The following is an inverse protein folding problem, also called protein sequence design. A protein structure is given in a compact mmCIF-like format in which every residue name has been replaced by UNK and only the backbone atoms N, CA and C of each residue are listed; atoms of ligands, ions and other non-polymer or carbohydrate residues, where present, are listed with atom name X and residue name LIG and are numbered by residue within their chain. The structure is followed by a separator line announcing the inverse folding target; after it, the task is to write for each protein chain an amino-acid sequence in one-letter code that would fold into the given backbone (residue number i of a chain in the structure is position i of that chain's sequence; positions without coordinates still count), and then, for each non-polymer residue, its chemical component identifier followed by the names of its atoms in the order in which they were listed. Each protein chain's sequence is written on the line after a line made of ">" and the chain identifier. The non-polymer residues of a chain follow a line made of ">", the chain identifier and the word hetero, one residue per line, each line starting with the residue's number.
data_IF_258594563500
#
_entry.id   IF_258594563500
#
_cell.length_a   1.000
_cell.length_b   1.000
_cell.length_c   1.000
_cell.angle_alpha   90.00
_cell.angle_beta   90.00
_cell.angle_gamma   90.00
#
_symmetry.space_group_name_H-M   'P 1'
#
loop_
_entity.id
_entity.type
_entity.pdbx_description
1 polymer ?
#
# COMPACT_ATOMS: atom_id res chain seq x y z
N UNK A 1 8.80 18.11 38.41
CA UNK A 1 9.18 17.61 36.79
C UNK A 1 9.32 16.41 36.41
N UNK A 2 7.99 16.07 35.97
CA UNK A 2 8.11 14.94 35.51
C UNK A 2 9.16 14.55 34.38
N UNK A 3 9.88 14.17 34.02
CA UNK A 3 11.08 13.33 33.32
C UNK A 3 9.87 13.59 32.24
N UNK A 4 10.35 14.33 30.97
CA UNK A 4 10.07 14.21 29.52
C UNK A 4 9.52 12.31 29.21
N UNK A 5 8.60 12.20 28.87
CA UNK A 5 8.14 10.54 28.83
C UNK A 5 8.85 10.69 26.97
N UNK A 6 9.71 9.29 27.13
CA UNK A 6 10.13 8.94 25.86
C UNK A 6 9.14 8.33 24.94
N UNK A 7 9.00 8.68 23.72
CA UNK A 7 7.73 8.08 22.88
C UNK A 7 8.19 6.73 23.04
N UNK A 8 7.63 5.59 22.98
CA UNK A 8 7.58 4.26 22.38
C UNK A 8 7.29 4.06 21.25
N UNK A 9 7.90 3.50 20.58
CA UNK A 9 7.74 2.94 18.95
C UNK A 9 8.18 1.50 18.90
N UNK A 10 7.02 0.97 18.10
CA UNK A 10 7.38 -0.96 18.34
C UNK A 10 7.22 -0.72 16.38
N UNK A 11 8.35 -1.68 15.93
CA UNK A 11 8.78 -1.27 14.88
C UNK A 11 8.65 -3.23 14.02
N UNK A 12 7.86 -2.95 13.56
CA UNK A 12 7.95 -4.38 12.39
C UNK A 12 8.94 -4.49 11.57
N UNK A 13 9.51 -5.53 11.40
CA UNK A 13 10.47 -5.73 10.04
C UNK A 13 10.26 -6.61 9.33
N UNK A 14 10.35 -6.43 8.05
CA UNK A 14 9.86 -6.90 7.29
C UNK A 14 11.25 -7.60 6.10
N UNK A 15 12.49 -7.00 6.26
CA UNK A 15 13.35 -7.08 5.28
C UNK A 15 13.49 -5.36 4.62
N UNK A 16 13.82 -5.85 3.21
CA UNK A 16 13.63 -4.85 1.85
C UNK A 16 15.67 -4.40 2.46
N UNK A 17 15.62 -3.22 1.10
CA UNK A 17 17.14 -2.81 1.02
C UNK A 17 17.61 -2.75 1.83
N UNK A 18 16.82 -1.49 2.70
CA UNK A 18 17.02 -1.21 4.11
C UNK A 18 17.77 -2.03 4.98
N UNK A 19 17.55 -3.23 5.17
CA UNK A 19 18.05 -4.38 5.66
C UNK A 19 19.18 -5.05 4.69
N UNK A 20 19.99 -4.79 3.44
CA UNK A 20 19.76 -5.18 2.42
C UNK A 20 21.52 -5.07 2.96
N UNK A 21 22.63 -6.08 2.71
CA UNK A 21 23.88 -6.29 2.55
C UNK A 21 24.03 -6.62 0.89
N UNK A 22 25.46 -6.48 0.69
CA UNK A 22 26.09 -7.01 -1.08
C UNK A 22 26.62 -8.19 -0.36
N UNK A 23 25.80 -9.19 -1.45
CA UNK A 23 26.31 -10.73 -2.04
C UNK A 23 26.84 -10.54 -3.09
N UNK A 24 27.35 -12.21 -3.56
CA UNK A 24 27.83 -12.96 -4.58
C UNK A 24 27.02 -12.74 -6.03
N UNK A 25 25.61 -13.01 -5.55
CA UNK A 25 24.43 -12.58 -5.94
C UNK A 25 23.75 -11.26 -5.92
N UNK A 26 24.43 -10.41 -5.87
CA UNK A 26 23.63 -9.01 -5.64
C UNK A 26 22.80 -8.56 -4.06
N UNK A 27 22.12 -7.41 -3.64
CA UNK A 27 22.07 -7.45 -2.39
C UNK A 27 20.86 -7.91 -1.85
N UNK A 28 21.03 -8.90 -0.51
CA UNK A 28 19.71 -9.37 0.25
C UNK A 28 19.75 -8.48 1.39
N UNK A 29 18.35 -9.28 2.06
CA UNK A 29 17.62 -8.48 3.11
C UNK A 29 19.13 -9.67 4.64
N UNK A 30 19.71 -8.61 5.14
CA UNK A 30 20.62 -10.27 6.09
C UNK A 30 20.27 -9.43 7.52
N UNK A 31 20.13 -8.02 7.39
CA UNK A 31 20.34 -7.47 8.78
C UNK A 31 18.67 -7.53 9.49
N UNK A 32 18.98 -7.59 10.81
CA UNK A 32 17.78 -7.48 11.32
C UNK A 32 17.06 -6.29 11.76
N UNK A 33 16.01 -5.62 12.23
CA UNK A 33 15.20 -4.74 12.88
C UNK A 33 16.02 -4.38 13.64
N UNK A 34 16.59 -5.29 14.80
CA UNK A 34 17.54 -4.56 15.71
C UNK A 34 18.62 -4.23 15.26
N UNK A 35 19.82 -4.22 14.41
CA UNK A 35 20.90 -3.84 13.50
C UNK A 35 20.41 -2.79 12.92
N UNK A 36 19.02 -2.60 12.37
CA UNK A 36 18.90 -1.03 11.95
C UNK A 36 18.81 -0.02 12.83
N UNK A 37 18.08 -0.18 13.73
CA UNK A 37 17.70 0.55 14.90
C UNK A 37 19.11 0.79 15.16
N UNK A 38 19.98 0.18 15.82
CA UNK A 38 21.26 0.48 16.67
C UNK A 38 22.35 1.12 15.65
N UNK A 39 22.03 1.21 14.67
CA UNK A 39 22.94 1.86 13.49
C UNK A 39 22.50 3.38 13.25
N UNK A 40 21.45 3.47 13.92
CA UNK A 40 20.82 4.93 14.06
C UNK A 40 20.46 5.22 15.45
N UNK A 41 21.96 5.90 15.97
CA UNK A 41 21.90 6.58 17.23
C UNK A 41 20.83 7.70 17.80
N UNK A 42 20.52 8.35 16.69
CA UNK A 42 19.78 9.32 17.03
C UNK A 42 18.16 8.67 17.56
N UNK A 43 17.59 7.82 17.42
CA UNK A 43 16.59 6.72 17.62
C UNK A 43 16.84 6.32 19.22
N UNK A 44 17.87 5.84 19.56
CA UNK A 44 17.95 5.52 20.66
C UNK A 44 18.00 6.49 21.75
N UNK A 45 18.43 7.85 21.71
CA UNK A 45 18.78 9.03 22.20
C UNK A 45 16.86 9.44 22.50
N UNK A 46 15.57 9.40 21.67
CA UNK A 46 14.65 9.88 21.59
C UNK A 46 13.65 9.33 21.47
N UNK A 47 13.52 8.10 21.28
CA UNK A 47 12.40 6.87 21.24
C UNK A 47 13.03 5.61 22.12
N UNK A 48 11.70 5.13 22.88
CA UNK A 48 11.44 3.43 23.84
C UNK A 48 11.76 2.71 22.46
N UNK A 49 12.20 2.17 21.51
CA UNK A 49 12.16 1.27 20.54
C UNK A 49 12.21 -0.40 20.88
N UNK A 50 10.70 -0.65 20.37
CA UNK A 50 11.10 -2.11 20.55
C UNK A 50 10.83 -3.25 19.21
N UNK A 51 11.41 -4.37 19.09
CA UNK A 51 10.95 -4.83 17.76
C UNK A 51 10.44 -6.14 17.35
N UNK A 52 9.42 -6.11 16.23
CA UNK A 52 9.18 -7.87 15.83
C UNK A 52 9.63 -7.89 14.58
N UNK A 53 10.72 -9.21 14.23
CA UNK A 53 10.60 -9.08 12.94
C UNK A 53 9.69 -10.19 12.46
N UNK A 54 8.68 -9.86 11.79
CA UNK A 54 7.33 -10.60 10.90
C UNK A 54 8.22 -11.33 9.84
N UNK A 55 8.99 -10.79 9.02
CA UNK A 55 9.75 -11.73 7.70
C UNK A 55 11.45 -10.95 7.62
N UNK A 56 12.13 -11.58 6.96
CA UNK A 56 13.15 -11.01 6.34
C UNK A 56 13.23 -11.48 4.98
N UNK A 57 12.61 -10.78 3.66
CA UNK A 57 12.84 -11.02 2.57
C UNK A 57 12.50 -9.84 1.75
N UNK A 58 13.00 -9.68 0.53
CA UNK A 58 12.45 -8.36 -0.28
C UNK A 58 10.73 -8.20 -0.71
N UNK A 59 10.82 -7.59 -0.36
CA UNK A 59 8.91 -7.24 -0.69
C UNK A 59 8.03 -8.09 -1.72
N UNK A 60 8.94 -8.07 -2.66
CA UNK A 60 8.31 -8.57 -3.88
C UNK A 60 8.05 -10.44 -3.40
N UNK A 61 8.83 -10.66 -2.48
CA UNK A 61 8.74 -12.39 -2.14
C UNK A 61 7.98 -12.25 -0.86
N UNK A 62 7.06 -11.61 -0.38
CA UNK A 62 6.43 -11.77 0.91
C UNK A 62 5.03 -12.17 -0.07
N UNK A 63 4.37 -13.16 0.84
CA UNK A 63 2.75 -13.47 0.57
C UNK A 63 1.74 -12.81 1.43
N UNK A 64 0.41 -12.63 0.98
CA UNK A 64 -0.96 -13.08 1.24
C UNK A 64 -0.72 -13.01 3.13
N UNK A 65 -0.33 -14.66 3.49
CA UNK A 65 -0.10 -14.59 5.13
C UNK A 65 1.12 -13.52 5.56
N UNK A 66 2.23 -13.26 5.17
CA UNK A 66 3.13 -12.34 5.33
C UNK A 66 2.48 -10.57 5.90
N UNK A 67 1.69 -10.00 5.16
CA UNK A 67 0.43 -8.89 4.73
C UNK A 67 -0.39 -9.32 6.03
N UNK A 68 -1.03 -10.68 6.36
CA UNK A 68 -1.72 -10.62 7.62
C UNK A 68 -1.01 -10.57 8.54
N UNK A 69 0.14 -11.36 8.73
CA UNK A 69 0.64 -11.40 10.18
C UNK A 69 1.34 -9.72 10.52
N UNK A 70 1.95 -9.07 9.15
CA UNK A 70 2.12 -7.37 9.61
C UNK A 70 0.99 -6.62 10.36
N UNK A 71 -0.13 -7.11 9.73
CA UNK A 71 -1.06 -6.54 10.15
C UNK A 71 -1.88 -7.00 11.61
N UNK A 72 -1.90 -7.59 12.32
CA UNK A 72 -1.93 -7.93 13.02
C UNK A 72 -0.89 -7.97 14.06
N UNK A 73 0.20 -7.77 13.87
CA UNK A 73 1.02 -7.24 14.70
C UNK A 73 1.26 -5.83 14.66
N UNK A 74 0.97 -5.45 13.42
CA UNK A 74 0.11 -3.61 14.13
C UNK A 74 -0.91 -3.59 15.15
N UNK A 75 -1.71 -4.35 15.10
CA UNK A 75 -3.03 -4.02 15.98
C UNK A 75 -2.50 -4.70 17.43
N UNK A 76 -1.75 -5.43 17.80
CA UNK A 76 -0.83 -5.57 18.96
C UNK A 76 -0.11 -5.00 19.05
N UNK A 77 0.25 -4.16 18.54
CA UNK A 77 1.33 -3.19 18.65
C UNK A 77 1.16 -1.76 19.00
N UNK A 78 0.21 -1.31 18.65
CA UNK A 78 -0.82 -0.42 18.66
C UNK A 78 -1.54 -0.51 20.25
N UNK A 79 -1.98 -1.04 20.24
CA UNK A 79 -2.54 -1.06 22.13
C UNK A 79 -1.47 -0.96 23.10
N UNK A 80 -0.40 -0.88 23.05
CA UNK A 80 0.70 -0.21 23.78
C UNK A 80 2.25 0.50 23.49
N UNK A 81 2.15 0.81 22.11
CA UNK A 81 3.01 1.95 21.60
C UNK A 81 2.50 3.14 21.24
N UNK A 82 2.95 4.47 21.71
CA UNK A 82 2.70 5.47 20.83
C UNK A 82 2.92 5.76 19.37
N UNK A 83 3.55 4.84 18.83
CA UNK A 83 3.56 4.73 17.27
C UNK A 83 4.14 2.90 16.51
N UNK A 84 3.52 3.26 15.69
CA UNK A 84 4.32 2.15 14.82
C UNK A 84 4.66 2.18 13.53
N UNK A 85 6.33 1.71 13.37
CA UNK A 85 6.90 1.80 12.29
C UNK A 85 6.89 0.50 11.61
N UNK A 86 6.66 0.17 10.09
CA UNK A 86 6.71 -0.55 10.06
C UNK A 86 8.15 -0.39 8.86
N UNK A 87 9.22 -1.39 8.83
CA UNK A 87 10.49 -1.77 8.08
C UNK A 87 9.96 -2.43 6.44
N UNK A 88 9.94 -1.95 5.62
CA UNK A 88 9.23 -2.83 4.39
C UNK A 88 10.50 -2.45 3.03
N UNK A 89 10.53 -3.59 2.28
CA UNK A 89 10.81 -3.35 0.87
C UNK A 89 10.34 -2.52 0.20
N UNK A 90 10.83 -1.39 -0.56
CA UNK A 90 10.09 -0.05 -1.13
C UNK A 90 9.38 -1.35 -2.29
N UNK A 91 9.54 -1.87 -3.20
CA UNK A 91 8.41 -2.14 -4.54
C UNK A 91 7.35 -2.76 -4.13
N UNK A 92 7.02 -3.19 -2.59
CA UNK A 92 5.31 -3.42 -2.66
C UNK A 92 4.81 -2.67 -1.35
N UNK A 93 5.42 -1.54 -1.12
CA UNK A 93 5.19 -1.29 0.12
C UNK A 93 4.27 -0.26 -0.29
N UNK A 94 4.14 0.36 -1.13
CA UNK A 94 2.61 1.49 -1.38
C UNK A 94 1.41 0.02 -1.31
N UNK A 95 1.45 -0.98 -1.38
CA UNK A 95 0.23 -2.31 -1.37
C UNK A 95 -0.28 -2.53 0.00
N UNK A 96 1.04 -2.92 0.80
CA UNK A 96 1.33 -3.49 1.99
C UNK A 96 0.45 -1.76 2.81
N UNK A 97 0.68 -0.78 2.83
CA UNK A 97 0.93 0.15 3.23
C UNK A 97 -1.10 0.86 3.38
N UNK A 98 -1.48 0.54 1.97
CA UNK A 98 -3.01 0.71 1.70
C UNK A 98 -3.70 -0.39 2.49
N UNK A 99 -3.09 -1.61 2.17
CA UNK A 99 -3.87 -2.92 3.00
C UNK A 99 -4.08 -2.79 4.45
N UNK A 100 -3.07 -2.08 4.83
CA UNK A 100 -3.07 -1.48 6.43
C UNK A 100 -4.23 -0.29 6.83
N UNK A 101 -4.08 0.40 5.69
CA UNK A 101 -5.11 1.51 5.91
C UNK A 101 -6.49 0.97 5.69
N UNK A 102 -6.67 0.02 5.09
CA UNK A 102 -8.15 -0.66 5.01
C UNK A 102 -8.68 -1.59 6.46
N UNK A 103 -7.34 -2.49 6.92
CA UNK A 103 -8.29 -3.23 7.71
C UNK A 103 -7.35 -2.87 9.34
N UNK A 104 -6.34 -2.21 9.36
CA UNK A 104 -6.29 -1.56 10.79
C UNK A 104 -7.05 -0.68 11.71
N UNK A 105 -7.83 -0.77 12.37
CA UNK A 105 -8.39 -0.34 13.37
C UNK A 105 -8.19 0.74 14.97
N UNK A 106 -6.84 0.42 14.60
CA UNK A 106 -6.24 1.33 16.01
C UNK A 106 -6.17 2.83 15.79
N UNK A 107 -6.09 3.00 16.67
CA UNK A 107 -6.16 5.02 17.06
C UNK A 107 -4.55 5.38 17.14
N UNK A 108 -3.63 4.33 16.61
CA UNK A 108 -2.41 4.88 16.64
C UNK A 108 -1.69 4.91 15.21
N UNK A 109 -1.12 5.52 14.86
CA UNK A 109 -0.44 5.84 13.54
C UNK A 109 0.42 5.23 12.73
N UNK A 110 0.29 4.72 11.98
CA UNK A 110 1.12 3.41 11.40
C UNK A 110 2.17 4.05 10.30
N UNK A 111 3.47 4.02 9.88
CA UNK A 111 4.28 4.55 9.60
C UNK A 111 5.12 3.89 8.69
N UNK A 112 5.37 3.54 7.20
CA UNK A 112 5.51 2.26 6.76
C UNK A 112 6.98 3.27 6.33
N UNK A 113 8.49 2.37 6.02
CA UNK A 113 9.50 3.16 5.64
C UNK A 113 10.60 1.96 4.87
N UNK A 114 11.53 2.63 4.45
CA UNK A 114 12.28 1.82 3.99
C UNK A 114 13.71 2.66 3.48
N UNK A 115 14.30 1.82 2.63
CA UNK A 115 15.18 2.97 1.88
C UNK A 115 15.79 1.77 -0.18
N UNK A 116 16.17 2.91 -0.48
CA UNK A 116 16.69 2.58 -2.05
C UNK A 116 17.45 2.55 -2.24
N UNK A 117 18.51 2.77 -1.22
CA UNK A 117 20.04 2.90 -1.01
C UNK A 117 20.25 1.34 0.19
N UNK A 118 21.67 0.80 -0.03
CA UNK A 118 21.84 -0.15 1.07
C UNK A 118 22.84 0.86 2.10
N UNK A 119 23.37 0.19 2.94
CA UNK A 119 24.11 1.10 4.30
C UNK A 119 25.35 1.07 3.28
N UNK A 120 25.67 0.60 2.58
CA UNK A 120 27.06 0.68 2.14
C UNK A 120 26.96 1.59 0.67
N UNK A 121 26.25 1.92 0.50
CA UNK A 121 25.51 2.70 -1.13
C UNK A 121 26.52 4.23 -0.60
N UNK A 122 26.38 5.02 -1.09
CA UNK A 122 27.09 6.60 -1.36
C UNK A 122 26.07 7.14 -0.86
N UNK A 123 25.84 7.71 -0.12
CA UNK A 123 24.69 8.54 1.03
C UNK A 123 23.46 7.80 1.08
N UNK A 124 23.44 6.89 2.00
CA UNK A 124 22.32 5.67 2.26
C UNK A 124 21.30 6.63 2.72
N UNK A 125 19.96 6.36 2.31
CA UNK A 125 18.82 7.41 2.44
C UNK A 125 18.30 6.18 4.16
N UNK A 126 18.76 5.31 4.04
CA UNK A 126 18.02 4.67 5.29
C UNK A 126 17.47 4.87 6.59
N UNK A 127 19.09 5.44 7.35
CA UNK A 127 19.22 6.59 8.00
C UNK A 127 17.98 7.68 8.39
N UNK A 128 18.15 8.81 7.78
CA UNK A 128 16.93 9.79 7.42
C UNK A 128 15.62 9.47 7.22
N UNK A 129 14.87 8.56 6.63
CA UNK A 129 14.09 7.71 6.22
C UNK A 129 13.65 7.27 7.78
N UNK A 130 14.45 6.52 8.66
CA UNK A 130 13.79 5.53 10.25
C UNK A 130 13.31 6.97 10.45
N UNK A 131 14.55 7.85 10.95
CA UNK A 131 14.33 9.29 12.04
C UNK A 131 12.60 9.60 11.71
N UNK A 132 12.67 10.39 10.05
CA UNK A 132 11.66 10.63 10.19
C UNK A 132 9.87 9.84 10.24
N UNK A 133 10.42 8.99 10.20
CA UNK A 133 9.69 7.67 10.33
C UNK A 133 8.77 7.66 11.87
N UNK A 134 9.78 7.56 12.41
CA UNK A 134 9.71 7.42 13.82
C UNK A 134 9.04 8.73 14.46
N UNK A 135 9.43 10.18 13.91
CA UNK A 135 8.97 11.27 14.35
C UNK A 135 7.39 11.36 13.92
N UNK A 136 7.30 10.77 12.28
CA UNK A 136 6.09 10.89 12.00
C UNK A 136 5.03 9.52 12.96
N UNK A 137 5.08 8.83 13.46
CA UNK A 137 4.53 7.64 13.83
C UNK A 137 4.46 8.47 15.25
N UNK A 138 5.01 8.93 15.96
CA UNK A 138 4.83 9.69 17.61
C UNK A 138 4.02 10.73 17.51
N UNK A 139 4.08 11.48 16.27
CA UNK A 139 3.91 13.40 15.94
C UNK A 139 1.87 13.23 16.47
N UNK A 140 1.90 14.07 17.61
CA UNK A 140 0.60 14.12 18.09
C UNK A 140 -0.83 14.47 17.32
N UNK A 141 -0.48 14.94 15.91
CA UNK A 141 -1.16 15.18 14.90
C UNK A 141 -1.77 14.45 14.40
N UNK A 142 -0.87 13.10 14.33
CA UNK A 142 -0.62 11.99 13.16
C UNK A 142 -1.17 11.05 14.16
N UNK A 143 -2.53 10.80 14.05
CA UNK A 143 -3.77 10.33 15.04
C UNK A 143 -3.87 8.43 14.67
N UNK A 144 -4.24 8.73 13.43
CA UNK A 144 -4.92 7.32 13.01
C UNK A 144 -4.47 7.20 10.90
N UNK A 145 -4.50 5.68 10.94
CA UNK A 145 -4.43 5.60 9.50
C UNK A 145 -2.80 4.97 9.16
N UNK A 146 -2.83 5.08 7.88
CA UNK A 146 -1.55 3.85 8.31
C UNK A 146 -1.07 5.14 6.34
N UNK A 147 0.72 5.11 6.51
CA UNK A 147 1.34 6.17 5.89
C UNK A 147 2.77 6.09 5.47
N UNK A 148 3.30 6.34 4.36
CA UNK A 148 4.34 6.08 4.08
C UNK A 148 5.24 7.17 4.32
N UNK A 149 6.42 6.97 4.84
CA UNK A 149 7.53 8.10 5.21
C UNK A 149 8.54 8.45 4.58
N UNK A 150 8.88 8.78 3.29
CA UNK A 150 9.91 8.62 2.59
C UNK A 150 10.54 9.62 1.96
N UNK A 151 11.99 9.46 1.98
CA UNK A 151 12.85 11.10 1.50
C UNK A 151 12.09 12.68 1.95
N UNK A 152 12.12 12.50 3.53
CA UNK A 152 11.64 13.82 4.02
C UNK A 152 10.39 14.11 3.64
N UNK A 153 9.21 13.44 3.38
CA UNK A 153 7.65 13.30 2.79
C UNK A 153 7.01 12.01 3.54
N UNK A 154 5.90 12.75 4.29
CA UNK A 154 4.77 11.58 4.73
C UNK A 154 3.82 11.64 3.61
N UNK A 155 3.49 10.81 3.64
CA UNK A 155 2.28 10.43 2.16
C UNK A 155 0.87 9.53 3.00
N UNK A 156 -0.17 9.76 2.58
CA UNK A 156 -1.32 8.55 2.88
C UNK A 156 -1.29 7.38 1.70
N UNK A 157 -1.70 6.63 2.36
CA UNK A 157 -1.14 5.40 1.92
C UNK A 157 -2.80 4.91 0.83
N UNK A 158 -3.26 5.29 0.90
CA UNK A 158 -4.47 5.62 -0.25
C UNK A 158 -3.35 6.63 -1.72
N UNK A 159 -3.21 7.80 -1.31
CA UNK A 159 -2.09 8.17 -2.39
C UNK A 159 -1.32 7.72 -2.72
N UNK A 160 -0.47 7.57 -2.14
CA UNK A 160 1.14 6.83 -2.23
C UNK A 160 1.34 6.17 -3.45
N UNK A 161 2.24 6.60 -4.22
CA UNK A 161 2.50 5.38 -5.54
C UNK A 161 4.05 5.45 -5.44
N UNK A 162 4.74 4.07 -5.43
CA UNK A 162 6.24 4.50 -6.37
C UNK A 162 6.86 4.71 -7.78
N UNK A 163 6.66 6.02 -7.90
CA UNK A 163 6.68 6.28 -9.47
C UNK A 163 8.23 5.95 -9.54
N UNK A 164 9.31 5.84 -9.37
CA UNK A 164 10.84 5.85 -9.36
C UNK A 164 11.15 4.65 -8.75
N UNK A 165 11.75 3.98 -9.63
CA UNK A 165 12.73 2.25 -9.82
C UNK A 165 13.34 2.19 -8.68
N UNK A 166 14.67 3.54 -8.68
CA UNK A 166 15.49 3.53 -8.11
C UNK A 166 15.77 4.55 -6.77
N UNK A 167 15.37 5.86 -7.40
CA UNK A 167 16.17 7.53 -6.77
C UNK A 167 15.00 7.10 -5.52
N UNK A 168 15.95 7.98 -4.61
CA UNK A 168 15.31 8.16 -3.43
C UNK A 168 13.84 9.04 -3.26
N UNK A 169 13.76 10.05 -3.68
CA UNK A 169 12.64 10.36 -3.76
C UNK A 169 11.47 9.67 -4.72
N UNK A 170 11.37 8.06 -4.29
CA UNK A 170 10.74 7.41 -5.10
C UNK A 170 9.14 6.83 -5.26
N UNK A 171 8.74 7.93 -4.06
CA UNK A 171 7.38 8.16 -3.66
C UNK A 171 7.15 9.93 -4.40
N UNK A 172 5.29 9.09 -4.56
CA UNK A 172 4.85 10.81 -5.37
C UNK A 172 2.99 10.48 -4.68
N UNK A 173 2.10 11.07 -4.31
CA UNK A 173 0.80 11.28 -3.61
C UNK A 173 -0.19 12.00 -4.82
N UNK A 174 0.60 12.24 -6.00
CA UNK A 174 -0.31 12.80 -7.35
C UNK A 174 -1.02 14.25 -6.65
N UNK A 175 -2.45 14.16 -7.10
CA UNK A 175 -3.27 15.16 -6.99
C UNK A 175 -3.41 15.36 -5.34
N UNK A 176 -3.74 14.30 -4.21
CA UNK A 176 -3.82 13.95 -3.25
C UNK A 176 -2.93 15.26 -2.38
N UNK A 177 -1.30 14.99 -2.77
CA UNK A 177 -0.68 16.04 -2.17
C UNK A 177 0.45 15.33 -0.91
N UNK A 178 1.22 16.21 -0.53
CA UNK A 178 1.78 15.41 0.50
C UNK A 178 0.58 15.51 1.68
N UNK A 179 0.94 14.98 2.57
CA UNK A 179 0.52 14.82 4.20
C UNK A 179 1.07 15.98 4.86
N UNK A 180 2.82 15.69 4.82
CA UNK A 180 3.67 16.74 5.91
C UNK A 180 5.21 16.27 4.70
N UNK A 181 5.87 17.17 5.43
CA UNK A 181 7.16 17.38 4.75
C UNK A 181 8.20 17.81 6.48
N UNK A 182 9.06 16.84 6.53
CA UNK A 182 10.39 17.25 7.45
C UNK A 182 10.94 18.35 6.99
N UNK A 183 10.95 19.19 8.35
CA UNK A 183 11.81 20.57 8.02
C UNK A 183 12.76 20.12 9.18
N UNK A 184 13.64 21.57 9.40
CA UNK A 184 14.50 21.30 10.61
C UNK A 184 13.85 21.95 11.97
N UNK A 185 13.02 22.25 11.64
CA UNK A 185 11.80 22.16 12.92
C UNK A 185 10.47 21.57 13.19
N UNK A 186 11.00 20.52 12.27
CA UNK A 186 9.97 19.13 12.74
C UNK A 186 8.70 18.90 11.52
N UNK A 187 7.82 18.34 11.64
CA UNK A 187 7.48 17.73 10.72
C UNK A 187 6.23 19.15 10.22
N UNK A 188 6.09 19.56 8.70
CA UNK A 188 5.10 20.30 8.12
C UNK A 188 4.06 19.90 7.40
N UNK A 189 2.56 20.31 8.08
CA UNK A 189 1.75 19.47 7.77
C UNK A 189 0.91 20.68 6.69
N UNK A 190 0.82 20.00 5.41
CA UNK A 190 -0.33 20.95 4.43
C UNK A 190 -1.52 20.66 3.98
N UNK A 191 -1.90 19.31 5.01
CA UNK A 191 -3.26 18.90 5.47
C UNK A 191 -3.21 18.13 6.34
N UNK A 192 -4.97 17.53 6.93
CA UNK A 192 -5.11 17.15 8.35
C UNK A 192 -4.85 15.82 7.40
N UNK A 193 -3.67 14.86 8.69
CA UNK A 193 -3.24 13.34 8.80
C UNK A 193 -4.63 12.73 8.67
N UNK A 194 -5.13 11.93 8.20
CA UNK A 194 -6.49 11.11 7.98
C UNK A 194 -6.35 9.85 7.12
N UNK A 195 -6.56 8.99 7.02
CA UNK A 195 -7.36 7.68 6.59
C UNK A 195 -8.27 8.31 5.36
N UNK A 196 -7.67 7.78 4.00
CA UNK A 196 -8.69 8.39 3.16
C UNK A 196 -9.54 7.01 2.18
N UNK A 197 -9.36 5.87 3.21
CA UNK A 197 -9.80 4.58 3.17
C UNK A 197 -11.12 3.85 3.63
N UNK A 198 -11.79 3.45 3.27
CA UNK A 198 -12.79 2.39 3.88
C UNK A 198 -12.43 1.68 5.15
N UNK A 199 -13.25 0.92 6.11
CA UNK A 199 -12.71 0.24 6.86
C UNK A 199 -13.22 -0.98 6.71
N UNK A 200 -12.41 -1.96 6.43
CA UNK A 200 -12.79 -3.54 6.16
C UNK A 200 -12.19 -4.15 7.53
N UNK A 201 -13.05 -5.43 7.78
CA UNK A 201 -12.81 -6.05 8.85
C UNK A 201 -11.64 -6.85 8.65
N UNK A 202 -10.68 -6.90 9.56
CA UNK A 202 -9.03 -8.00 9.11
C UNK A 202 -9.57 -9.45 8.90
N UNK A 203 -8.87 -9.80 8.36
CA UNK A 203 -9.13 -11.60 8.04
C UNK A 203 -8.31 -12.16 7.09
N UNK A 204 -8.09 -13.29 7.14
CA UNK A 204 -6.84 -14.37 5.72
C UNK A 204 -7.33 -13.83 5.13
N UNK A 205 -6.49 -13.25 4.05
CA UNK A 205 -6.63 -13.18 2.34
C UNK A 205 -6.38 -14.68 1.91
N UNK A 206 -7.95 -15.24 2.00
CA UNK A 206 -8.31 -16.52 0.93
C UNK A 206 -8.63 -16.46 -0.22
N UNK A 207 -9.39 -15.13 -0.56
CA UNK A 207 -9.66 -15.25 -1.98
C UNK A 207 -8.36 -15.12 -3.00
N UNK A 208 -8.60 -15.76 -4.14
CA UNK A 208 -7.86 -15.19 -5.43
C UNK A 208 -8.12 -14.50 -6.28
N UNK A 209 -7.35 -13.27 -6.32
CA UNK A 209 -7.54 -12.09 -6.79
C UNK A 209 -6.40 -11.78 -7.97
N UNK A 210 -6.46 -11.98 -9.13
CA UNK A 210 -5.46 -11.11 -10.41
C UNK A 210 -5.69 -10.20 -10.85
N UNK A 211 -4.50 -9.97 -11.41
CA UNK A 211 -4.34 -8.19 -12.50
C UNK A 211 -4.21 -8.40 -14.18
N UNK A 212 -5.01 -7.94 -14.53
CA UNK A 212 -4.93 -8.50 -16.13
C UNK A 212 -5.16 -6.73 -16.89
N UNK A 213 -3.66 -6.75 -17.47
CA UNK A 213 -3.74 -5.53 -18.20
C UNK A 213 -3.61 -5.25 -19.77
N UNK A 214 -4.42 -4.44 -19.72
CA UNK A 214 -4.68 -4.56 -21.47
C UNK A 214 -3.89 -3.45 -22.42
N UNK A 215 -4.04 -3.86 -23.74
CA UNK A 215 -2.72 -3.05 -24.87
C UNK A 215 -3.89 -2.98 -25.78
N UNK A 216 -3.02 -2.33 -26.91
CA UNK A 216 -3.69 -2.31 -28.19
C UNK A 216 -3.20 -3.33 -29.25
N UNK A 217 -3.79 -4.59 -29.15
CA UNK A 217 -4.19 -5.83 -29.73
C UNK A 217 -3.93 -7.07 -29.07
N UNK A 218 -3.89 -6.65 -27.29
CA UNK A 218 -4.69 -7.77 -26.41
C UNK A 218 -5.89 -8.44 -26.29
N UNK A 219 -6.07 -9.64 -26.64
CA UNK A 219 -7.26 -9.99 -26.34
C UNK A 219 -7.68 -10.37 -24.87
N UNK A 220 -9.03 -11.04 -24.89
CA UNK A 220 -9.64 -11.57 -23.41
C UNK A 220 -8.82 -13.07 -23.14
N UNK A 221 -7.64 -13.19 -23.74
CA UNK A 221 -7.45 -14.98 -23.29
C UNK A 221 -6.88 -14.87 -21.92
N UNK A 222 -5.74 -14.09 -21.18
CA UNK A 222 -5.41 -13.71 -20.08
C UNK A 222 -6.36 -13.50 -18.95
N UNK A 223 -7.65 -12.71 -19.53
CA UNK A 223 -9.00 -13.09 -18.36
C UNK A 223 -9.64 -14.43 -18.04
N UNK A 224 -10.24 -14.98 -19.56
CA UNK A 224 -10.61 -16.05 -19.88
C UNK A 224 -9.45 -17.38 -18.87
N UNK A 225 -8.67 -17.15 -19.00
CA UNK A 225 -7.45 -17.94 -18.53
C UNK A 225 -7.34 -18.16 -16.85
N UNK A 226 -7.61 -16.67 -16.34
CA UNK A 226 -7.80 -16.54 -14.89
C UNK A 226 -9.29 -16.90 -14.48
N UNK A 227 -10.32 -17.12 -14.85
CA UNK A 227 -11.36 -17.30 -14.58
C UNK A 227 -11.65 -18.90 -14.89
N UNK A 228 -10.70 -19.40 -15.53
CA UNK A 228 -10.55 -21.09 -16.14
C UNK A 228 -9.69 -21.79 -14.63
N UNK A 229 -9.02 -20.83 -14.37
CA UNK A 229 -8.01 -21.22 -12.88
C UNK A 229 -8.95 -20.71 -11.68
N UNK A 230 -10.28 -20.41 -11.49
CA UNK A 230 -11.49 -20.35 -10.50
C UNK A 230 -10.90 -19.32 -9.37
N UNK A 231 -10.67 -18.39 -10.02
CA UNK A 231 -10.23 -16.76 -9.37
C UNK A 231 -11.83 -16.35 -9.08
N UNK A 232 -11.58 -16.06 -7.70
CA UNK A 232 -12.88 -14.89 -7.13
C UNK A 232 -12.59 -13.75 -7.46
N UNK A 233 -11.76 -13.51 -8.29
CA UNK A 233 -12.16 -11.59 -8.56
C UNK A 233 -10.74 -11.32 -9.57
N UNK A 234 -11.16 -10.50 -10.45
CA UNK A 234 -9.98 -10.14 -11.60
C UNK A 234 -10.12 -8.11 -11.34
N UNK A 235 -8.76 -7.70 -11.42
CA UNK A 235 -8.11 -6.31 -11.59
C UNK A 235 -8.17 -6.38 -13.20
N UNK A 236 -8.98 -5.58 -14.00
CA UNK A 236 -8.68 -5.22 -15.15
C UNK A 236 -7.74 -3.57 -15.32
N UNK A 237 -6.61 -3.85 -15.80
CA UNK A 237 -5.94 -2.56 -15.83
C UNK A 237 -5.93 -1.84 -17.16
N UNK A 238 -6.90 -0.94 -17.33
CA UNK A 238 -7.85 -0.72 -18.59
C UNK A 238 -7.33 0.19 -18.92
N UNK A 239 -7.71 0.89 -19.90
CA UNK A 239 -7.09 2.61 -20.92
C UNK A 239 -8.07 3.66 -20.53
N UNK A 240 -7.16 4.44 -20.32
CA UNK A 240 -8.15 6.19 -20.15
C UNK A 240 -9.07 5.91 -18.80
N UNK A 241 -10.52 6.16 -19.04
CA UNK A 241 -11.79 6.07 -17.96
C UNK A 241 -12.14 4.78 -17.87
N UNK A 242 -11.05 3.78 -18.38
CA UNK A 242 -11.90 2.40 -18.08
C UNK A 242 -12.49 1.49 -19.16
N UNK A 243 -11.98 1.89 -20.46
CA UNK A 243 -12.02 1.52 -21.55
C UNK A 243 -10.83 0.13 -21.95
N UNK A 244 -11.91 -0.96 -22.81
CA UNK A 244 -11.20 -2.21 -22.89
C UNK A 244 -11.59 -2.44 -24.20
N UNK A 245 -10.35 -3.53 -25.36
CA UNK A 245 -10.84 -3.67 -26.41
C UNK A 245 -11.90 -4.46 -25.97
N UNK A 246 -13.17 -4.89 -27.20
CA UNK A 246 -14.35 -5.78 -27.41
C UNK A 246 -13.83 -6.74 -27.13
N UNK A 247 -12.80 -8.12 -27.58
CA UNK A 247 -12.98 -9.09 -26.94
C UNK A 247 -12.21 -9.32 -25.27
N UNK A 248 -11.97 -8.47 -24.76
CA UNK A 248 -11.59 -7.93 -23.19
C UNK A 248 -12.71 -8.14 -22.59
N UNK A 249 -13.71 -7.36 -23.16
CA UNK A 249 -15.16 -7.33 -22.58
C UNK A 249 -16.41 -8.12 -22.78
N UNK A 250 -15.96 -8.91 -23.65
CA UNK A 250 -16.75 -10.47 -24.20
C UNK A 250 -15.73 -11.28 -22.85
N UNK A 251 -14.87 -10.71 -22.61
CA UNK A 251 -14.19 -11.87 -21.45
C UNK A 251 -14.77 -11.92 -20.27
N UNK A 252 -14.66 -10.39 -19.89
CA UNK A 252 -15.59 -9.72 -19.12
C UNK A 252 -16.87 -9.84 -18.67
N UNK A 253 -17.74 -9.90 -19.47
CA UNK A 253 -19.11 -10.42 -19.33
C UNK A 253 -19.35 -11.80 -18.83
N UNK A 254 -18.39 -12.68 -19.33
CA UNK A 254 -18.07 -14.52 -19.13
C UNK A 254 -18.08 -14.18 -17.84
N UNK A 255 -16.83 -13.66 -17.32
CA UNK A 255 -16.52 -13.84 -15.67
C UNK A 255 -17.27 -13.67 -14.75
N UNK A 256 -18.25 -12.23 -15.09
CA UNK A 256 -19.35 -11.82 -14.42
C UNK A 256 -20.19 -13.10 -14.32
N UNK A 257 -20.85 -13.70 -15.19
CA UNK A 257 -21.77 -14.62 -15.89
C UNK A 257 -21.82 -15.76 -15.22
N UNK A 258 -19.94 -15.79 -14.61
CA UNK A 258 -19.48 -17.08 -13.85
C UNK A 258 -19.54 -16.60 -12.28
N UNK A 259 -19.91 -15.75 -12.47
CA UNK A 259 -19.80 -15.11 -11.03
C UNK A 259 -18.32 -14.65 -9.83
N UNK A 260 -17.47 -14.56 -11.00
CA UNK A 260 -16.17 -13.70 -10.99
C UNK A 260 -16.32 -12.56 -10.75
N UNK A 261 -15.97 -11.76 -9.46
CA UNK A 261 -16.11 -10.32 -9.72
C UNK A 261 -15.20 -9.22 -9.88
N UNK A 262 -15.55 -8.46 -11.17
CA UNK A 262 -14.49 -7.91 -11.81
C UNK A 262 -14.50 -6.17 -11.44
N UNK A 263 -13.23 -5.42 -11.56
CA UNK A 263 -13.18 -4.16 -11.37
C UNK A 263 -12.16 -3.80 -11.98
N UNK A 264 -12.86 -2.80 -12.92
CA UNK A 264 -12.18 -1.95 -13.90
C UNK A 264 -11.09 -0.81 -13.65
N UNK A 265 -9.80 -0.60 -13.38
CA UNK A 265 -9.39 0.68 -13.19
C UNK A 265 -8.37 1.22 -14.47
N UNK A 266 -7.54 1.94 -14.22
CA UNK A 266 -6.75 2.77 -15.20
C UNK A 266 -5.11 2.47 -15.18
N UNK A 267 -4.84 2.09 -16.16
CA UNK A 267 -2.98 2.44 -16.95
C UNK A 267 -2.66 4.27 -16.59
N UNK A 268 -3.47 4.77 -16.49
CA UNK A 268 -3.16 6.30 -16.45
C UNK A 268 -2.54 6.63 -14.83
N UNK A 269 -2.01 7.35 -14.68
CA UNK A 269 -1.23 8.03 -13.59
C UNK A 269 -1.93 8.85 -12.62
N UNK A 270 -2.84 9.49 -13.49
CA UNK A 270 -3.80 10.21 -12.68
C UNK A 270 -4.85 10.29 -13.40
N UNK A 271 -6.02 11.01 -13.04
CA UNK A 271 -7.53 11.01 -13.22
C UNK A 271 -8.00 9.42 -12.17
N UNK A 272 -9.69 9.81 -12.51
CA UNK A 272 -10.73 8.00 -12.49
C UNK A 272 -11.25 7.79 -13.42
N UNK A 273 -11.40 6.38 -13.38
CA UNK A 273 -12.40 5.85 -14.32
C UNK A 273 -13.17 6.17 -14.41
N UNK A 274 -14.86 6.61 -15.08
CA UNK A 274 -15.92 6.64 -15.14
C UNK A 274 -16.95 6.41 -16.58
N UNK A 275 -18.15 6.06 -15.88
CA UNK A 275 -19.02 5.61 -16.62
C UNK A 275 -19.50 6.35 -18.41
N UNK A 276 -18.43 6.75 -19.42
CA UNK A 276 -18.73 7.80 -20.53
C UNK A 276 -19.02 7.24 -21.14
N UNK A 277 -18.07 6.28 -21.75
CA UNK A 277 -18.43 5.34 -23.28
C UNK A 277 -19.12 4.40 -22.93
N UNK A 278 -20.31 4.73 -24.14
CA UNK A 278 -21.02 3.26 -24.13
C UNK A 278 -21.06 2.32 -25.15
N UNK A 279 -20.13 2.27 -26.27
CA UNK A 279 -19.60 1.37 -26.92
C UNK A 279 -19.45 -0.17 -26.53
N UNK A 280 -19.11 -1.23 -26.92
CA UNK A 280 -18.36 -2.11 -27.00
C UNK A 280 -16.84 -2.38 -26.17
N UNK A 281 -16.72 -2.70 -25.08
CA UNK A 281 -15.76 -2.71 -24.36
C UNK A 281 -15.25 -0.77 -23.41
N UNK A 282 -16.66 0.38 -23.45
CA UNK A 282 -16.52 1.47 -23.11
C UNK A 282 -16.88 1.30 -21.73
N UNK A 283 -16.30 1.78 -20.81
CA UNK A 283 -16.48 1.88 -19.27
C UNK A 283 -18.70 1.71 -18.91
N UNK A 284 -19.12 2.53 -19.53
CA UNK A 284 -20.60 2.60 -19.14
C UNK A 284 -21.06 1.07 -19.73
N UNK A 285 -20.61 0.60 -20.60
CA UNK A 285 -20.89 -1.17 -21.37
C UNK A 285 -20.73 -1.88 -20.46
N UNK A 286 -19.41 -2.07 -19.62
CA UNK A 286 -19.07 -2.35 -18.52
C UNK A 286 -19.84 -3.06 -17.10
N UNK A 287 -19.68 -1.53 -16.85
CA UNK A 287 -21.22 -1.51 -15.67
C UNK A 287 -22.23 -1.65 -16.10
N UNK A 288 -22.92 -1.53 -16.83
CA UNK A 288 -23.87 -2.35 -17.40
C UNK A 288 -23.81 -3.63 -17.66
N UNK A 289 -22.87 -4.66 -17.70
CA UNK A 289 -22.26 -5.78 -17.21
C UNK A 289 -22.34 -6.26 -15.95
N UNK A 290 -22.43 -5.29 -14.87
CA UNK A 290 -21.92 -5.84 -13.43
C UNK A 290 -20.92 -5.26 -13.35
N UNK A 291 -19.76 -4.67 -13.82
CA UNK A 291 -18.16 -4.67 -13.54
C UNK A 291 -18.19 -2.89 -12.57
N UNK A 292 -17.17 -3.23 -11.66
CA UNK A 292 -17.31 -1.91 -10.61
C UNK A 292 -16.12 -1.25 -11.42
N UNK A 293 -16.34 -0.28 -11.24
CA UNK A 293 -14.94 0.81 -11.63
C UNK A 293 -14.41 1.07 -10.50
N UNK A 294 -13.31 1.37 -10.46
CA UNK A 294 -12.02 1.47 -9.76
C UNK A 294 -11.70 2.59 -9.24
N UNK A 295 -12.17 3.73 -9.34
CA UNK A 295 -12.12 5.07 -9.62
C UNK A 295 -11.02 5.67 -10.05
N UNK A 296 -10.27 5.96 -8.34
CA UNK A 296 -8.74 6.77 -8.52
C UNK A 296 -7.74 5.67 -8.25
N UNK A 297 -7.93 4.49 -7.89
CA UNK A 297 -7.29 3.55 -7.67
C UNK A 297 -6.23 2.92 -8.47
N UNK A 298 -4.88 2.86 -8.85
CA UNK A 298 -4.65 2.06 -9.25
C UNK A 298 -4.40 0.28 -9.26
N UNK A 299 -4.16 -0.45 -10.14
CA UNK A 299 -4.81 -1.79 -10.42
C UNK A 299 -3.68 -2.32 -8.99
N UNK A 300 -3.06 -2.34 -8.33
CA UNK A 300 -2.32 -2.99 -7.91
C UNK A 300 -3.10 -3.04 -5.90
N UNK A 301 -3.20 -1.74 -5.49
CA UNK A 301 -4.38 -1.13 -5.10
C UNK A 301 -5.90 -1.88 -4.87
N UNK A 302 -6.26 -1.52 -5.90
CA UNK A 302 -7.64 -2.24 -6.36
C UNK A 302 -7.69 -3.60 -6.26
N UNK A 303 -6.57 -4.38 -6.34
CA UNK A 303 -6.61 -5.51 -5.81
C UNK A 303 -6.48 -6.32 -4.73
N UNK A 304 -5.79 -5.34 -3.36
CA UNK A 304 -5.66 -5.79 -2.35
C UNK A 304 -6.82 -5.06 -1.76
N UNK A 305 -7.35 -4.04 -2.19
CA UNK A 305 -9.31 -3.70 -1.31
C UNK A 305 -10.31 -4.77 -2.11
N UNK A 306 -9.80 -5.80 -3.25
CA UNK A 306 -11.20 -6.33 -3.73
C UNK A 306 -10.38 -7.72 -2.78
N UNK A 307 -9.02 -8.28 -2.60
CA UNK A 307 -8.69 -9.01 -2.44
C UNK A 307 -9.27 -9.21 -0.90
N UNK A 308 -9.21 -8.00 0.16
CA UNK A 308 -9.64 -8.16 1.28
C UNK A 308 -10.83 -8.01 1.48
N UNK A 309 -11.68 -7.84 0.54
CA UNK A 309 -13.18 -7.37 0.68
C UNK A 309 -13.61 -8.86 0.76
N UNK A 310 -13.31 -9.60 -0.80
CA UNK A 310 -13.75 -11.12 -0.97
C UNK A 310 -13.49 -12.14 0.06
N UNK A 311 -12.37 -11.81 1.09
CA UNK A 311 -11.67 -12.91 2.05
C UNK A 311 -12.64 -12.43 3.43
N UNK A 312 -13.44 -11.77 3.37
CA UNK A 312 -14.13 -10.73 4.72
C UNK A 312 -14.85 -11.60 5.41
N UNK A 313 -15.22 -12.28 6.38
CA UNK A 313 -16.50 -13.10 6.78
C UNK A 313 -17.50 -12.20 6.69
N UNK A 314 -18.06 -11.27 6.44
CA UNK A 314 -19.34 -10.64 5.87
C UNK A 314 -19.11 -9.64 4.38
N UNK A 315 -20.74 -10.08 3.95
CA UNK A 315 -20.97 -8.98 2.69
C UNK A 315 -20.58 -8.27 2.61
N UNK A 316 -19.37 -7.24 1.78
CA UNK A 316 -18.58 -6.47 1.76
C UNK A 316 -19.39 -5.98 0.52
N UNK A 317 -20.10 -4.09 0.64
CA UNK A 317 -20.25 -3.14 -0.78
C UNK A 317 -19.31 -3.04 -1.45
N UNK A 318 -18.67 -3.85 -2.33
CA UNK A 318 -17.91 -3.64 -3.10
C UNK A 318 -17.46 -2.62 -3.94
N UNK A 319 -18.83 -1.88 -4.51
CA UNK A 319 -19.13 -0.45 -5.00
C UNK A 319 -17.86 0.68 -4.26
N UNK A 320 -18.64 0.61 -3.09
CA UNK A 320 -18.46 1.46 -1.79
C UNK A 320 -16.43 1.50 -1.74
N UNK A 321 -15.87 0.94 -2.03
CA UNK A 321 -14.62 0.52 -1.70
C UNK A 321 -13.64 1.56 -2.58
N UNK A 322 -14.56 1.85 -3.61
CA UNK A 322 -14.04 2.93 -4.95
C UNK A 322 -14.19 3.86 -4.43
N UNK A 323 -15.32 4.52 -4.08
CA UNK A 323 -15.48 5.56 -4.27
C UNK A 323 -14.41 6.55 -3.74
N UNK A 324 -14.53 7.69 -4.07
CA UNK A 324 -14.00 9.05 -3.94
C UNK A 324 -14.03 9.49 -2.59
N UNK A 325 -12.59 9.47 -1.48
CA UNK A 325 -12.53 10.51 -0.55
C UNK A 325 -13.39 11.30 -0.39
N UNK A 326 -14.45 11.02 0.17
CA UNK A 326 -14.60 12.78 0.81
C UNK A 326 -14.00 13.52 1.87
N UNK A 327 -13.18 14.68 1.16
CA UNK A 327 -12.77 15.65 2.53
C UNK A 327 -13.94 16.69 3.15
N UNK A 328 -14.33 16.57 4.44
CA UNK A 328 -14.59 17.01 5.20
C UNK A 328 -14.52 18.55 5.54
#
# INVERSE_FOLDING_TARGET
>A
MKSPHMPSVHVIATGGTIAGTDGERGVSPSRSGHELIEAVPQLSDRFDATVTQVAQRPSTALSTSDIVAIAETVERAAATADGVVVLHGTDTMAETAYYLDLVVGSDTSVVLTGSQRTATDPSPDGPANLVGAFEAATHATVETGAYVFFNDRLHAARAVRKRHASNPGAYDSGHYGLVAERTPEGLWFYRRPESLSPRLPQSELTASVEVVTTSIGIGGDGLRDAVDRGVDGVVVDASGMGNVPPDVADAIETAIGEGVRVVVTSRCTDGATAPVYGGHGGAAALVEMGAVLGGDLDAHKARMALLAALSAPADIDIESLFDPPLFE
#
